data_IF_867123154142
#
_entry.id   IF_867123154142
#
_cell.length_a   1.000
_cell.length_b   1.000
_cell.length_c   1.000
_cell.angle_alpha   90.00
_cell.angle_beta   90.00
_cell.angle_gamma   90.00
#
_symmetry.space_group_name_H-M   'P 1'
#
loop_
_entity.id
_entity.type
_entity.pdbx_description
1 polymer ?
#
# COMPACT_ATOMS: atom_id res chain seq x y z
N UNK A 1 -3.26 -5.45 -15.21
CA UNK A 1 -3.11 -7.23 -15.42
C UNK A 1 -2.49 -7.75 -14.88
N UNK A 2 -1.73 -7.57 -13.45
CA UNK A 2 -1.31 -8.42 -12.61
C UNK A 2 -2.32 -8.41 -11.63
N UNK A 3 -3.28 -7.71 -11.27
CA UNK A 3 -3.95 -7.61 -10.44
C UNK A 3 -5.25 -8.73 -10.37
N UNK A 4 -5.71 -8.73 -11.84
CA UNK A 4 -6.89 -10.16 -11.90
C UNK A 4 -6.15 -11.48 -11.87
N UNK A 5 -4.93 -11.47 -12.25
CA UNK A 5 -4.24 -12.93 -11.64
C UNK A 5 -4.04 -13.51 -10.77
N UNK A 6 -4.23 -12.48 -9.62
CA UNK A 6 -3.68 -12.66 -8.06
C UNK A 6 -5.28 -12.91 -7.36
N UNK A 7 -6.74 -12.64 -7.98
CA UNK A 7 -8.05 -12.65 -7.83
C UNK A 7 -8.14 -14.09 -7.65
N UNK A 8 -7.44 -14.67 -8.61
CA UNK A 8 -8.63 -16.02 -8.96
C UNK A 8 -7.48 -17.12 -8.13
N UNK A 9 -6.76 -16.94 -7.31
CA UNK A 9 -6.02 -18.43 -6.42
C UNK A 9 -5.69 -17.95 -4.83
N UNK A 10 -6.96 -18.63 -4.23
CA UNK A 10 -6.51 -18.19 -2.64
C UNK A 10 -5.74 -19.44 -1.66
N UNK A 11 -4.51 -18.91 -2.04
CA UNK A 11 -3.33 -20.23 -2.44
C UNK A 11 -1.91 -19.78 -1.73
N UNK A 12 -1.45 -20.60 -1.21
CA UNK A 12 0.08 -20.01 -0.92
C UNK A 12 1.05 -19.62 -1.62
N UNK A 13 0.99 -19.81 -2.87
CA UNK A 13 1.46 -19.77 -4.33
C UNK A 13 0.96 -18.02 -4.49
N UNK A 14 0.29 -17.49 -4.32
CA UNK A 14 -0.21 -16.04 -4.56
C UNK A 14 0.54 -15.36 -3.27
N UNK A 15 0.87 -15.81 -2.65
CA UNK A 15 1.46 -15.19 -1.47
C UNK A 15 2.81 -15.02 -1.30
N UNK A 16 2.81 -15.82 -2.09
CA UNK A 16 4.86 -16.23 -2.25
C UNK A 16 5.21 -15.41 -3.59
N UNK A 17 4.25 -15.08 -4.52
CA UNK A 17 4.67 -14.28 -5.72
C UNK A 17 4.59 -13.12 -5.16
N UNK A 18 3.97 -12.45 -4.30
CA UNK A 18 3.75 -11.01 -3.84
C UNK A 18 5.02 -10.90 -2.28
N UNK A 19 5.46 -12.01 -1.77
CA UNK A 19 6.66 -11.68 -1.16
C UNK A 19 8.23 -11.75 -1.83
N UNK A 20 7.91 -12.86 -2.99
CA UNK A 20 9.12 -12.44 -3.47
C UNK A 20 9.28 -11.38 -4.57
N UNK A 21 8.62 -10.68 -4.86
CA UNK A 21 8.95 -9.52 -5.43
C UNK A 21 10.81 -8.90 -4.91
N UNK A 22 9.97 -8.83 -3.77
CA UNK A 22 11.28 -7.95 -2.78
C UNK A 22 12.61 -9.09 -3.13
N UNK A 23 12.85 -10.02 -3.01
CA UNK A 23 14.33 -11.16 -3.65
C UNK A 23 14.29 -10.60 -4.87
N UNK A 24 13.35 -10.53 -5.91
CA UNK A 24 13.55 -10.55 -7.12
C UNK A 24 14.13 -9.40 -7.65
N UNK A 25 13.12 -8.21 -6.79
CA UNK A 25 14.06 -7.06 -6.82
C UNK A 25 15.45 -6.27 -6.27
N UNK A 26 15.88 -7.39 -5.11
CA UNK A 26 17.12 -7.04 -5.25
C UNK A 26 17.88 -7.63 -5.63
N UNK A 27 17.60 -9.14 -6.28
CA UNK A 27 18.57 -9.19 -7.46
C UNK A 27 18.66 -8.70 -8.81
N UNK A 28 17.51 -7.70 -9.40
CA UNK A 28 17.72 -6.94 -10.04
C UNK A 28 18.66 -5.71 -9.73
N UNK A 29 18.15 -4.93 -8.38
CA UNK A 29 19.13 -4.02 -7.88
C UNK A 29 20.71 -4.38 -7.93
N UNK A 30 21.50 -6.13 -7.61
CA UNK A 30 22.26 -6.06 -7.08
C UNK A 30 23.20 -6.31 -8.91
N UNK A 31 22.04 -6.62 -9.78
CA UNK A 31 22.59 -7.12 -11.07
C UNK A 31 23.26 -5.77 -11.93
N UNK A 32 22.21 -4.61 -11.43
CA UNK A 32 22.28 -3.36 -12.11
C UNK A 32 23.36 -2.62 -11.13
N UNK A 33 24.17 -2.94 -10.32
CA UNK A 33 25.00 -1.95 -9.34
C UNK A 33 24.42 -1.13 -8.53
N UNK A 34 23.31 -1.04 -7.99
CA UNK A 34 22.58 0.48 -7.45
C UNK A 34 23.00 0.46 -6.20
N UNK A 35 23.63 1.54 -5.77
CA UNK A 35 24.12 1.96 -4.22
C UNK A 35 23.60 1.31 -2.87
N UNK A 36 24.00 0.97 -2.04
CA UNK A 36 23.25 -0.04 -1.11
C UNK A 36 22.76 0.57 -0.24
N UNK A 37 22.29 1.95 -0.04
CA UNK A 37 21.24 2.18 0.55
C UNK A 37 20.24 2.49 -0.46
N UNK A 38 20.31 2.75 -2.10
CA UNK A 38 18.97 2.37 -2.79
C UNK A 38 18.36 0.69 -2.38
N UNK A 39 19.34 0.08 -2.42
CA UNK A 39 19.03 -0.92 -2.19
C UNK A 39 18.40 -1.15 -1.00
N UNK A 40 18.54 -0.82 0.07
CA UNK A 40 17.73 -1.30 1.42
C UNK A 40 16.30 -0.86 0.83
N UNK A 41 15.76 -0.25 0.57
CA UNK A 41 14.83 0.71 0.10
C UNK A 41 13.70 -1.10 -0.31
N UNK A 42 14.27 -2.00 -1.22
CA UNK A 42 13.87 -2.99 -1.30
C UNK A 42 12.95 -3.89 -0.51
N UNK A 43 13.64 -4.04 0.51
CA UNK A 43 13.47 -5.27 1.62
C UNK A 43 12.60 -4.44 2.60
N UNK A 44 12.91 -3.36 2.76
CA UNK A 44 12.82 -2.03 4.31
C UNK A 44 11.48 -1.98 4.25
N UNK A 45 10.78 -1.28 2.75
CA UNK A 45 9.27 -1.16 2.80
C UNK A 45 8.17 -1.69 3.14
N UNK A 46 8.76 -3.15 3.24
CA UNK A 46 7.90 -4.05 3.77
C UNK A 46 8.30 -4.70 4.94
N UNK A 47 9.36 -4.33 5.70
CA UNK A 47 9.87 -4.78 6.34
C UNK A 47 9.63 -6.48 6.69
N UNK A 48 9.02 -6.56 8.38
CA UNK A 48 8.61 -8.09 8.60
C UNK A 48 7.05 -8.06 8.27
N UNK A 49 6.11 -7.36 7.99
CA UNK A 49 4.54 -7.27 7.50
C UNK A 49 4.14 -8.43 7.08
N UNK A 50 3.04 -9.00 7.21
CA UNK A 50 1.94 -10.30 6.88
C UNK A 50 1.34 -9.20 5.59
N UNK A 51 1.07 -10.33 4.83
CA UNK A 51 0.24 -9.87 3.25
C UNK A 51 -1.01 -10.63 3.79
N UNK A 52 -2.03 -9.42 4.49
CA UNK A 52 -3.13 -10.06 5.50
C UNK A 52 -4.34 -10.23 4.83
N UNK A 53 -4.28 -9.49 4.21
CA UNK A 53 -5.44 -9.66 2.68
C UNK A 53 -5.38 -11.47 2.75
N UNK A 54 -4.18 -11.85 1.79
CA UNK A 54 -4.06 -13.44 1.77
C UNK A 54 -3.60 -14.59 2.97
N UNK A 55 -3.54 -13.85 3.95
CA UNK A 55 -3.45 -14.22 5.19
C UNK A 55 -5.07 -14.88 5.10
N UNK A 56 -6.02 -13.77 5.91
CA UNK A 56 -7.36 -13.89 5.85
C UNK A 56 -8.09 -15.17 4.78
N UNK A 57 -7.75 -14.90 3.49
CA UNK A 57 -8.22 -15.89 2.94
C UNK A 57 -7.82 -17.53 3.02
N UNK A 58 -6.48 -16.89 3.29
CA UNK A 58 -6.56 -18.56 3.62
C UNK A 58 -6.43 -19.14 5.01
N UNK A 59 -7.09 -18.46 6.18
CA UNK A 59 -7.35 -18.88 7.51
C UNK A 59 -8.79 -19.43 6.74
N UNK A 60 -9.95 -18.62 6.16
CA UNK A 60 -11.33 -18.75 5.81
C UNK A 60 -11.49 -19.71 4.79
N UNK A 61 -10.59 -20.19 4.40
CA UNK A 61 -10.70 -21.88 3.07
C UNK A 61 -9.76 -22.50 3.89
N UNK A 62 -9.61 -22.27 4.48
CA UNK A 62 -8.65 -24.15 5.70
C UNK A 62 -9.73 -24.31 6.52
N UNK A 63 -10.36 -25.50 6.69
CA UNK A 63 -11.25 -26.36 7.85
C UNK A 63 -10.73 -26.61 8.76
N UNK A 64 -9.42 -26.39 9.13
CA UNK A 64 -8.87 -26.59 10.29
C UNK A 64 -7.86 -25.47 11.17
N UNK A 65 -8.37 -24.33 10.72
CA UNK A 65 -7.57 -22.99 11.02
C UNK A 65 -6.29 -22.97 11.43
N UNK A 66 -5.29 -23.67 10.85
CA UNK A 66 -4.18 -23.75 11.17
C UNK A 66 -3.69 -23.60 9.86
N UNK A 67 -2.93 -22.06 9.75
CA UNK A 67 -2.44 -21.56 8.44
C UNK A 67 -1.03 -20.98 9.00
N UNK A 68 -0.09 -21.49 8.55
CA UNK A 68 1.26 -21.10 8.60
C UNK A 68 1.15 -19.78 8.43
N UNK A 69 1.64 -18.76 9.39
CA UNK A 69 1.82 -17.46 9.02
C UNK A 69 2.77 -16.83 8.40
N UNK A 70 4.08 -17.07 8.57
CA UNK A 70 4.93 -17.26 8.35
C UNK A 70 5.27 -17.25 6.82
N UNK A 71 4.57 -18.34 5.79
CA UNK A 71 4.27 -18.04 4.90
C UNK A 71 3.91 -17.17 4.04
N UNK A 72 3.38 -16.05 4.94
CA UNK A 72 2.68 -14.96 4.36
C UNK A 72 3.29 -13.51 4.94
N UNK A 73 4.32 -13.57 6.09
CA UNK A 73 5.61 -12.14 5.70
C UNK A 73 6.20 -11.96 5.34
N UNK A 74 6.60 -10.79 5.03
CA UNK A 74 7.85 -10.58 4.36
C UNK A 74 8.94 -10.80 5.17
N UNK A 75 10.41 -10.66 4.33
CA UNK A 75 11.49 -11.44 4.73
C UNK A 75 12.20 -10.33 6.03
N UNK A 76 11.89 -9.24 5.78
CA UNK A 76 12.45 -8.05 6.55
C UNK A 76 13.83 -7.22 5.97
N UNK A 77 14.63 -6.66 6.45
CA UNK A 77 14.45 -6.09 7.73
C UNK A 77 13.76 -5.20 7.40
N UNK A 78 13.01 -4.64 9.20
CA UNK A 78 12.12 -4.01 9.70
C UNK A 78 13.06 -2.59 8.63
N UNK A 79 12.28 -1.36 8.77
CA UNK A 79 13.21 -0.15 8.68
C UNK A 79 14.77 0.50 8.98
N UNK A 80 15.41 0.70 8.54
CA UNK A 80 16.60 0.89 9.05
C UNK A 80 16.76 2.20 9.27
N UNK A 81 15.80 3.04 8.72
CA UNK A 81 16.38 4.93 8.17
C UNK A 81 15.09 5.13 8.31
N UNK A 82 15.21 6.59 8.82
CA UNK A 82 13.96 7.37 8.22
C UNK A 82 13.41 7.37 6.80
N UNK A 83 13.85 7.46 5.46
CA UNK A 83 13.38 7.39 4.77
C UNK A 83 12.91 6.05 4.11
N UNK A 84 13.58 5.03 4.76
CA UNK A 84 13.18 3.67 4.46
C UNK A 84 11.51 3.52 5.15
N UNK A 85 11.89 3.77 6.31
CA UNK A 85 10.52 4.02 7.05
C UNK A 85 9.41 5.14 6.35
N UNK A 86 9.51 6.35 5.55
CA UNK A 86 9.03 7.21 4.85
C UNK A 86 8.37 6.17 4.04
N UNK A 87 9.05 5.40 3.42
CA UNK A 87 8.68 4.68 1.82
C UNK A 87 7.43 3.82 2.12
N UNK A 88 7.95 2.83 3.55
CA UNK A 88 6.85 1.66 4.10
C UNK A 88 5.40 2.77 4.20
N UNK A 89 5.00 3.75 5.28
CA UNK A 89 4.23 4.69 5.57
C UNK A 89 3.27 4.97 4.06
N UNK A 90 4.10 5.56 2.79
CA UNK A 90 3.67 6.04 1.70
C UNK A 90 3.31 4.93 0.84
N UNK A 91 3.72 4.00 0.66
CA UNK A 91 3.13 3.32 -0.01
C UNK A 91 2.08 2.22 0.66
N UNK A 92 2.06 1.85 1.76
CA UNK A 92 1.06 1.23 2.84
C UNK A 92 -0.68 2.22 2.95
N UNK A 93 0.11 3.91 3.12
CA UNK A 93 -0.94 4.87 2.53
C UNK A 93 -1.59 5.15 1.33
N UNK A 94 -0.95 4.97 0.55
CA UNK A 94 -1.47 5.06 -0.95
C UNK A 94 -2.24 3.68 -1.31
N UNK A 95 -1.76 2.27 -0.97
CA UNK A 95 -2.11 1.48 -1.04
C UNK A 95 -3.39 1.17 -0.49
N UNK A 96 -3.60 1.74 0.92
CA UNK A 96 -5.25 1.73 1.56
C UNK A 96 -6.18 2.97 1.24
N UNK A 97 -5.45 4.21 1.02
CA UNK A 97 -6.69 5.03 0.47
C UNK A 97 -6.99 4.60 -0.89
N UNK A 98 -6.35 4.03 -1.75
CA UNK A 98 -6.63 3.61 -3.51
C UNK A 98 -7.75 2.35 -3.17
N UNK A 99 -7.17 1.81 -2.63
CA UNK A 99 -8.22 0.09 -2.26
C UNK A 99 -10.15 0.97 -1.46
N UNK A 100 -9.94 1.98 -0.61
CA UNK A 100 -10.88 2.18 0.56
C UNK A 100 -12.21 3.23 -0.60
N UNK A 101 -11.36 3.66 -1.58
CA UNK A 101 -12.11 4.95 -2.27
C UNK A 101 -12.30 6.04 -1.35
N UNK A 102 -11.82 6.34 -0.34
CA UNK A 102 -12.58 7.16 0.59
C UNK A 102 -13.22 8.78 -0.25
N UNK A 103 -14.40 9.16 -0.19
CA UNK A 103 -14.94 10.03 -0.65
C UNK A 103 -15.08 11.80 0.04
N UNK A 104 -14.35 11.57 1.17
CA UNK A 104 -14.12 12.92 2.00
C UNK A 104 -12.19 13.04 2.23
N UNK A 105 -12.00 14.28 2.48
CA UNK A 105 -10.78 14.49 3.29
C UNK A 105 -10.52 13.95 4.75
N UNK A 106 -11.64 13.94 5.62
CA UNK A 106 -11.60 13.35 6.52
C UNK A 106 -11.10 11.85 6.85
N UNK A 107 -11.57 10.98 5.87
CA UNK A 107 -11.68 9.70 5.54
C UNK A 107 -10.27 9.52 5.08
N UNK A 108 -9.83 9.96 4.22
CA UNK A 108 -8.57 10.26 3.98
C UNK A 108 -7.33 10.29 5.06
N UNK A 109 -7.60 11.25 5.97
CA UNK A 109 -6.83 11.44 6.98
C UNK A 109 -6.88 9.83 8.08
N UNK A 110 -8.34 9.41 8.52
CA UNK A 110 -8.48 8.50 9.09
C UNK A 110 -7.41 6.97 8.71
N UNK A 111 -7.71 6.68 7.45
CA UNK A 111 -6.79 5.85 6.55
C UNK A 111 -5.36 5.99 6.86
N UNK A 112 -5.06 7.00 6.78
CA UNK A 112 -3.59 7.42 7.00
C UNK A 112 -3.09 6.97 8.12
N UNK A 113 -3.87 7.44 9.41
CA UNK A 113 -3.98 7.44 10.99
C UNK A 113 -3.75 5.62 11.03
N UNK A 114 -4.27 5.26 10.60
CA UNK A 114 -5.21 3.83 11.12
C UNK A 114 -3.78 2.91 10.22
N UNK A 115 -3.47 3.15 9.14
CA UNK A 115 -2.18 2.50 8.91
C UNK A 115 -0.54 2.91 9.38
N UNK A 116 -0.49 4.17 10.30
CA UNK A 116 0.75 4.48 11.17
C UNK A 116 0.28 3.41 11.92
N UNK A 117 -0.81 4.02 12.43
CA UNK A 117 -0.91 3.49 13.88
C UNK A 117 -0.31 1.56 13.92
N UNK A 118 -0.82 0.97 12.84
CA UNK A 118 -0.68 -0.48 12.44
C UNK A 118 0.64 -0.64 12.39
N UNK A 119 1.44 0.28 11.84
CA UNK A 119 3.22 0.32 11.55
C UNK A 119 3.59 0.26 12.83
N UNK A 120 2.94 1.15 13.68
CA UNK A 120 3.92 1.20 14.87
C UNK A 120 3.13 -0.21 16.07
N UNK A 121 1.68 -0.65 15.95
CA UNK A 121 1.71 -1.56 16.78
C UNK A 121 2.19 -2.98 16.48
N UNK A 122 2.37 -3.52 14.96
CA UNK A 122 3.31 -4.15 15.06
C UNK A 122 4.56 -4.30 15.19
N UNK A 123 5.32 -3.12 15.39
CA UNK A 123 6.84 -3.33 16.01
C UNK A 123 7.52 -3.04 14.33
N UNK A 124 6.69 -2.53 13.01
CA UNK A 124 7.79 -1.75 11.74
C UNK A 124 9.11 -1.33 12.36
N UNK A 125 8.23 0.32 13.24
CA UNK A 125 9.35 1.30 13.23
C UNK A 125 10.16 1.47 14.14
N UNK A 126 10.04 0.49 14.97
CA UNK A 126 11.14 0.23 16.31
C UNK A 126 12.81 -0.14 15.81
N UNK A 127 12.78 -0.44 14.66
CA UNK A 127 14.65 0.19 14.20
C UNK A 127 14.93 1.31 13.28
N UNK A 128 14.02 2.28 13.47
CA UNK A 128 14.32 3.81 13.04
C UNK A 128 14.21 4.60 13.66
N UNK A 129 14.82 5.85 13.68
CA UNK A 129 15.00 7.04 14.30
C UNK A 129 13.81 7.86 13.96
N UNK A 130 12.34 7.51 13.60
CA UNK A 130 11.25 8.30 13.59
C UNK A 130 10.87 8.84 14.75
N UNK A 131 10.88 9.69 15.11
CA UNK A 131 9.77 10.41 16.79
C UNK A 131 8.06 10.45 16.02
N UNK A 132 7.53 10.59 17.40
CA UNK A 132 6.29 11.02 17.17
C UNK A 132 5.78 12.50 16.01
N UNK A 133 7.02 13.08 16.70
CA UNK A 133 6.48 14.37 15.99
C UNK A 133 6.67 14.29 14.92
N UNK A 134 8.12 13.58 13.87
CA UNK A 134 8.07 13.43 12.72
C UNK A 134 6.75 12.23 12.11
N UNK A 135 5.96 11.51 12.52
CA UNK A 135 5.17 10.98 12.17
C UNK A 135 4.19 11.50 12.28
N UNK A 136 3.72 12.96 12.76
CA UNK A 136 2.74 13.95 12.91
C UNK A 136 2.80 14.94 11.66
N UNK A 137 4.61 14.86 10.98
CA UNK A 137 4.73 15.61 9.93
C UNK A 137 4.01 14.88 8.58
N UNK A 138 5.02 13.80 8.72
CA UNK A 138 4.07 12.76 8.02
C UNK A 138 3.07 12.42 7.74
N UNK A 139 1.85 12.32 8.51
CA UNK A 139 0.21 12.41 8.00
C UNK A 139 -0.17 13.18 7.21
N UNK A 140 0.67 14.98 7.86
CA UNK A 140 -0.57 15.92 7.22
C UNK A 140 0.19 15.78 5.92
N UNK A 141 1.29 15.99 5.69
CA UNK A 141 2.11 15.81 4.16
C UNK A 141 1.40 14.31 3.49
N UNK A 142 1.06 13.39 4.17
CA UNK A 142 0.55 12.41 3.23
C UNK A 142 -1.05 12.88 2.88
N UNK A 143 -1.29 13.73 3.88
CA UNK A 143 -3.12 13.83 4.09
C UNK A 143 -3.39 15.13 2.62
N UNK A 144 -1.90 15.93 2.82
CA UNK A 144 -2.05 17.16 1.56
C UNK A 144 -2.14 15.89 0.47
N UNK A 145 -1.04 15.54 0.23
CA UNK A 145 -1.02 14.59 -0.86
C UNK A 145 -2.13 13.65 -1.82
N UNK A 146 -2.36 13.19 -0.87
CA UNK A 146 -3.71 11.80 -1.29
C UNK A 146 -4.63 12.27 -1.63
N UNK A 147 -5.14 13.91 -0.73
CA UNK A 147 -6.35 14.08 -0.86
C UNK A 147 -6.68 14.89 -2.57
N UNK A 148 -5.32 15.38 -2.72
CA UNK A 148 -4.92 15.63 -4.19
C UNK A 148 -5.27 14.53 -5.13
N UNK A 149 -4.39 13.57 -4.74
CA UNK A 149 -4.45 12.57 -6.06
C UNK A 149 -6.10 11.96 -6.33
N UNK A 150 -6.74 11.63 -5.25
CA UNK A 150 -8.14 10.89 -4.62
C UNK A 150 -9.44 11.34 -5.28
N UNK A 151 -9.14 12.95 -5.40
CA UNK A 151 -10.20 14.02 -5.62
C UNK A 151 -11.87 12.93 -6.50
N UNK A 152 -12.79 13.48 -5.99
CA UNK A 152 -13.53 12.41 -6.70
C UNK A 152 -13.42 13.55 -8.14
N UNK A 153 -13.41 12.70 -9.36
CA UNK A 153 -13.71 13.89 -10.39
C UNK A 153 -15.47 14.21 -10.43
N UNK A 154 -15.40 15.60 -10.61
CA UNK A 154 -16.71 16.45 -10.76
C UNK A 154 -17.55 15.79 -11.79
N UNK A 155 -18.49 15.01 -11.79
CA UNK A 155 -19.11 14.80 -13.00
C UNK A 155 -19.98 15.59 -13.33
N UNK A 156 -19.44 16.22 -14.14
CA UNK A 156 -19.85 17.75 -14.94
C UNK A 156 -21.00 16.94 -16.14
N UNK A 157 -22.37 17.89 -15.57
CA UNK A 157 -23.34 17.77 -16.28
C UNK A 157 -23.00 17.29 -17.70
N UNK A 158 -23.72 16.21 -18.51
CA UNK A 158 -23.10 16.25 -20.12
C UNK A 158 -23.82 16.93 -20.75
N UNK A 159 -23.24 18.05 -21.50
CA UNK A 159 -23.53 19.06 -22.11
C UNK A 159 -24.36 19.13 -23.35
N UNK A 160 -25.17 17.55 -23.54
CA UNK A 160 -26.30 16.94 -24.54
C UNK A 160 -27.39 17.67 -24.61
N UNK A 161 -27.79 18.53 -24.00
CA UNK A 161 -29.17 18.90 -24.73
C UNK A 161 -29.19 20.41 -25.03
N UNK A 162 -28.79 20.77 -26.17
CA UNK A 162 -28.99 21.68 -27.10
C UNK A 162 -28.85 21.57 -28.14
N UNK A 163 -29.45 20.74 -28.64
CA UNK A 163 -29.79 20.09 -30.42
C UNK A 163 -30.88 21.55 -30.18
N UNK A 164 -30.32 22.43 -30.60
CA UNK A 164 -31.11 23.39 -31.62
C UNK A 164 -32.41 22.78 -32.55
N UNK A 165 -33.53 23.42 -32.31
CA UNK A 165 -34.53 22.87 -33.15
C UNK A 165 -34.24 24.27 -33.94
N UNK A 166 -34.14 24.05 -35.25
CA UNK A 166 -34.02 24.58 -36.45
C UNK A 166 -35.47 24.22 -37.30
N UNK A 167 -36.49 25.61 -37.02
CA UNK A 167 -37.63 25.97 -37.23
C UNK A 167 -36.62 25.72 -38.79
N UNK A 168 -38.16 25.00 -39.69
CA UNK A 168 -38.49 25.28 -41.14
C UNK A 168 -39.14 26.13 -41.47
N UNK A 169 -39.02 26.90 -41.87
CA UNK A 169 -40.01 28.00 -42.35
C UNK A 169 -39.35 27.81 -44.23
#
# INVERSE_FOLDING_TARGET
MVENAIALVAHPTSAEIIVNHVKDGLELAKRNRLPTRVRAFIPEHHGTMRVSFLYQKAVESTSNGKVDEAAFRYPGPKPQSKETALLMLADGCEAAVRASRPATPEEVNEIIRKVIADRISWGQLDECPLTMADLEKVRQSFGATLQGMFHPRLIYPDQRDGAIERQRE
#
